data_IF_232038968102
#
_entry.id   IF_232038968102
#
_cell.length_a   1.000
_cell.length_b   1.000
_cell.length_c   1.000
_cell.angle_alpha   90.00
_cell.angle_beta   90.00
_cell.angle_gamma   90.00
#
_symmetry.space_group_name_H-M   'P 1'
#
loop_
_entity.id
_entity.type
_entity.pdbx_description
1 polymer ?
#
# COMPACT_ATOMS: atom_id res chain seq x y z
N UNK A 1 15.89 15.56 -8.36
CA UNK A 1 16.02 14.12 -9.15
C UNK A 1 17.98 13.87 -8.84
N UNK A 2 18.55 14.95 -8.54
CA UNK A 2 19.93 14.88 -8.27
C UNK A 2 20.17 13.83 -7.07
N UNK A 3 18.95 13.88 -5.90
CA UNK A 3 19.74 12.60 -4.74
C UNK A 3 19.34 11.38 -5.29
N UNK A 4 18.55 11.16 -6.49
CA UNK A 4 17.98 9.58 -7.29
C UNK A 4 19.19 9.27 -7.59
N UNK A 5 19.80 10.17 -8.78
CA UNK A 5 21.11 10.14 -9.27
C UNK A 5 22.29 9.89 -8.87
N UNK A 6 22.42 10.79 -7.36
CA UNK A 6 23.63 10.36 -6.41
C UNK A 6 23.55 8.81 -5.69
N UNK A 7 22.11 8.16 -5.85
CA UNK A 7 22.25 6.73 -4.92
C UNK A 7 22.00 5.83 -6.00
N UNK A 8 21.99 6.10 -7.32
CA UNK A 8 21.37 5.01 -8.63
C UNK A 8 20.07 4.54 -8.25
N UNK A 9 18.95 5.11 -7.89
CA UNK A 9 17.78 4.41 -7.80
C UNK A 9 17.05 5.47 -9.24
N UNK A 10 15.54 4.84 -9.51
CA UNK A 10 14.87 5.25 -10.69
C UNK A 10 13.75 5.64 -9.66
N UNK A 11 13.64 6.91 -9.93
CA UNK A 11 11.91 7.34 -9.88
C UNK A 11 10.84 7.42 -10.54
N UNK A 12 10.01 6.68 -10.13
CA UNK A 12 8.94 6.14 -10.65
C UNK A 12 8.04 6.65 -10.23
N UNK A 13 6.87 7.42 -11.78
CA UNK A 13 5.84 8.90 -11.27
C UNK A 13 4.70 8.06 -11.65
N UNK A 14 3.59 7.93 -11.10
CA UNK A 14 2.00 7.37 -10.95
C UNK A 14 1.49 8.75 -12.02
N UNK A 15 0.47 8.59 -13.01
CA UNK A 15 -0.15 8.96 -13.48
C UNK A 15 -1.20 10.17 -12.27
N UNK A 16 -1.09 11.38 -12.58
CA UNK A 16 -2.14 12.81 -11.33
C UNK A 16 -3.44 11.83 -11.25
N UNK A 17 -3.73 12.22 -9.62
CA UNK A 17 -5.00 11.47 -9.44
C UNK A 17 -5.48 10.02 -9.70
N UNK A 18 -4.40 9.23 -9.77
CA UNK A 18 -4.42 7.55 -9.64
C UNK A 18 -4.37 6.82 -8.79
N UNK A 19 -5.06 6.93 -7.60
CA UNK A 19 -4.46 6.10 -6.08
C UNK A 19 -4.08 5.19 -6.42
N UNK A 20 -5.33 4.33 -7.21
CA UNK A 20 -5.35 2.74 -7.51
C UNK A 20 -3.95 2.04 -7.57
N UNK A 21 -3.25 3.07 -8.43
CA UNK A 21 -1.92 3.04 -8.72
C UNK A 21 -0.69 2.33 -8.02
N UNK A 22 -0.77 3.26 -6.76
CA UNK A 22 0.03 3.44 -5.57
C UNK A 22 -0.11 2.21 -4.86
N UNK A 23 0.60 1.23 -4.80
CA UNK A 23 0.26 -0.24 -3.40
C UNK A 23 0.05 0.13 -1.84
N UNK A 24 0.66 1.30 -1.88
CA UNK A 24 1.44 1.77 -0.38
C UNK A 24 -0.02 2.53 -0.20
N UNK A 25 -0.81 2.80 -0.57
CA UNK A 25 -1.84 3.68 0.05
C UNK A 25 -3.15 3.10 0.84
N UNK A 26 -3.17 1.52 0.65
CA UNK A 26 -3.92 0.54 1.63
C UNK A 26 -2.99 0.45 2.92
N UNK A 27 -1.79 0.14 3.07
CA UNK A 27 -0.96 -0.02 4.53
C UNK A 27 -0.65 1.65 5.01
N UNK A 28 -0.85 2.80 4.22
CA UNK A 28 -1.03 4.23 4.58
C UNK A 28 -2.36 4.34 5.70
N UNK A 29 -3.20 3.77 4.88
CA UNK A 29 -4.92 3.71 5.44
C UNK A 29 -4.48 3.02 6.71
N UNK A 30 -4.26 1.71 6.42
CA UNK A 30 -3.78 0.62 8.56
C UNK A 30 -3.47 2.21 9.00
N UNK A 31 -1.84 2.46 9.03
CA UNK A 31 -1.20 3.65 9.39
C UNK A 31 -1.90 4.59 10.33
N UNK A 32 -2.45 5.03 9.52
CA UNK A 32 -3.34 6.40 9.49
C UNK A 32 -4.81 6.09 10.60
N UNK A 33 -5.34 4.51 10.62
CA UNK A 33 -6.37 4.12 11.60
C UNK A 33 -6.03 4.04 12.96
N UNK A 34 -4.55 3.55 13.08
CA UNK A 34 -4.08 2.86 14.29
C UNK A 34 -3.47 4.12 14.86
N UNK A 35 -2.49 5.19 14.57
CA UNK A 35 -3.10 6.38 14.80
C UNK A 35 -3.70 7.46 15.20
N UNK A 36 -4.63 7.09 14.54
CA UNK A 36 -5.81 8.09 14.88
C UNK A 36 -6.75 7.57 15.91
N UNK A 37 -6.56 5.93 16.43
CA UNK A 37 -7.06 5.66 17.91
C UNK A 37 -6.09 5.92 18.75
N UNK A 38 -4.77 5.45 18.65
CA UNK A 38 -3.75 6.33 19.37
C UNK A 38 -3.67 7.76 20.40
N UNK A 39 -3.47 8.59 19.13
CA UNK A 39 -3.51 9.80 19.43
C UNK A 39 -5.23 10.41 19.55
N UNK A 40 -6.53 10.02 19.96
CA UNK A 40 -7.47 10.20 20.45
C UNK A 40 -7.11 11.45 21.64
N UNK A 41 -6.52 10.04 22.53
CA UNK A 41 -6.16 10.84 24.23
C UNK A 41 -5.35 12.55 24.13
N UNK A 42 -4.14 12.08 23.54
CA UNK A 42 -3.13 12.32 23.49
C UNK A 42 -2.12 12.32 22.10
N UNK A 43 -2.86 13.91 21.41
CA UNK A 43 -2.11 14.16 20.35
C UNK A 43 -0.58 13.54 20.08
N UNK A 44 0.37 14.27 21.24
CA UNK A 44 1.74 14.00 20.82
C UNK A 44 2.35 12.68 21.32
N UNK A 45 1.78 11.86 21.49
CA UNK A 45 2.10 10.69 22.20
C UNK A 45 2.19 9.64 20.28
N UNK A 46 1.21 9.72 19.55
CA UNK A 46 1.40 8.64 18.25
C UNK A 46 2.32 8.51 17.68
N UNK A 47 3.51 9.40 18.14
CA UNK A 47 5.03 8.63 17.74
C UNK A 47 5.44 7.43 18.65
N UNK A 48 4.98 6.98 19.28
CA UNK A 48 5.22 6.11 20.28
C UNK A 48 4.91 5.24 19.68
N UNK A 49 3.70 4.63 18.86
CA UNK A 49 3.09 3.61 18.72
C UNK A 49 4.03 2.69 17.25
N UNK A 50 4.23 4.20 16.69
CA UNK A 50 5.06 3.52 15.15
C UNK A 50 6.11 2.51 15.08
N UNK A 51 6.94 2.02 16.16
CA UNK A 51 8.11 1.14 16.29
C UNK A 51 7.35 -0.33 16.46
N UNK A 52 6.27 -0.37 17.23
CA UNK A 52 5.30 -1.42 17.45
C UNK A 52 4.50 -1.76 16.14
N UNK A 53 3.52 -0.65 15.80
CA UNK A 53 3.11 -1.12 14.33
C UNK A 53 3.61 -1.55 13.24
N UNK A 54 4.79 -1.09 13.25
CA UNK A 54 5.77 -1.28 12.03
C UNK A 54 5.88 -3.17 12.61
N UNK A 55 6.53 -3.53 13.57
CA UNK A 55 6.45 -4.37 13.99
C UNK A 55 6.23 -5.67 13.42
N UNK A 56 4.56 -5.08 14.10
CA UNK A 56 3.15 -5.42 13.95
C UNK A 56 2.92 -5.98 12.27
N UNK A 57 2.55 -5.10 11.52
CA UNK A 57 2.71 -4.81 10.00
C UNK A 57 3.07 -5.94 9.34
N UNK A 58 4.74 -5.65 9.52
CA UNK A 58 5.77 -6.83 9.11
C UNK A 58 5.25 -8.19 9.48
N UNK A 59 5.21 -8.60 10.57
CA UNK A 59 4.93 -10.08 11.32
C UNK A 59 3.33 -10.41 10.86
N UNK A 60 2.78 -9.99 10.45
CA UNK A 60 1.44 -10.06 10.33
C UNK A 60 0.92 -10.94 8.80
N UNK A 61 0.55 -11.81 8.30
CA UNK A 61 -0.03 -12.32 7.23
C UNK A 61 -0.85 -11.30 6.23
N UNK A 62 -0.65 -10.59 4.87
CA UNK A 62 -1.23 -9.84 4.54
C UNK A 62 -1.95 -10.73 3.43
N UNK A 63 -3.74 -10.38 2.93
CA UNK A 63 -4.43 -11.40 2.38
C UNK A 63 -4.23 -11.20 1.24
N UNK A 64 -3.42 -10.51 0.36
CA UNK A 64 -2.84 -10.22 -1.25
C UNK A 64 -1.55 -10.76 -0.97
N UNK A 65 -0.58 -11.26 -0.35
CA UNK A 65 0.44 -11.79 -0.73
C UNK A 65 0.19 -13.54 -0.06
N UNK A 66 -0.74 -13.27 1.15
CA UNK A 66 -0.88 -14.33 1.84
C UNK A 66 0.18 -15.02 2.67
N UNK A 67 1.73 -14.18 2.97
CA UNK A 67 2.54 -14.21 3.81
C UNK A 67 2.66 -13.10 4.18
N UNK A 68 3.44 -13.09 5.38
CA UNK A 68 3.75 -11.67 6.38
C UNK A 68 4.76 -11.21 5.30
N UNK A 69 5.04 -9.76 5.36
CA UNK A 69 5.93 -9.12 4.72
C UNK A 69 7.75 -9.54 5.32
N UNK A 70 7.39 -9.97 6.32
CA UNK A 70 9.02 -10.41 7.00
C UNK A 70 9.16 -11.88 6.12
N UNK A 71 8.34 -12.47 6.26
CA UNK A 71 8.97 -13.98 5.48
C UNK A 71 9.69 -14.02 4.32
N UNK A 72 8.81 -13.18 3.40
CA UNK A 72 8.92 -12.65 1.77
C UNK A 72 10.32 -12.03 1.94
N UNK A 73 11.12 -10.73 3.02
CA UNK A 73 12.01 -10.61 3.45
C UNK A 73 12.97 -11.37 3.97
N UNK A 74 13.00 -12.22 4.45
CA UNK A 74 13.90 -12.50 5.52
C UNK A 74 14.11 -14.24 5.47
N UNK A 75 15.14 -15.09 5.77
CA UNK A 75 15.42 -15.84 5.97
C UNK A 75 15.74 -16.35 7.18
N UNK A 76 14.28 -17.29 8.13
CA UNK A 76 14.75 -17.95 9.25
C UNK A 76 13.63 -17.44 10.17
N UNK A 77 13.63 -17.73 11.14
CA UNK A 77 12.56 -17.41 12.18
C UNK A 77 13.04 -15.95 12.77
N UNK A 78 11.71 -15.35 12.64
CA UNK A 78 11.73 -13.98 12.83
C UNK A 78 10.93 -13.86 14.62
N UNK A 79 12.01 -13.68 15.21
CA UNK A 79 11.59 -13.17 16.53
C UNK A 79 11.23 -11.75 16.92
N UNK A 80 9.58 -11.99 16.64
CA UNK A 80 9.45 -10.86 16.82
C UNK A 80 8.73 -9.91 17.94
N UNK A 81 8.83 -10.90 18.93
CA UNK A 81 8.31 -10.62 20.63
C UNK A 81 6.81 -10.02 20.54
N UNK A 82 5.97 -10.50 19.32
CA UNK A 82 4.53 -9.80 19.21
C UNK A 82 3.61 -11.62 19.92
N UNK A 83 2.13 -10.90 20.36
CA UNK A 83 1.46 -12.18 20.51
C UNK A 83 1.74 -13.63 19.42
N UNK A 84 1.39 -14.31 20.15
CA UNK A 84 1.38 -15.48 19.19
C UNK A 84 0.47 -15.17 18.38
N UNK A 85 -0.67 -14.70 18.66
CA UNK A 85 -1.91 -14.48 17.54
C UNK A 85 -1.79 -13.32 16.68
N UNK A 86 -0.80 -12.86 16.73
CA UNK A 86 -0.61 -12.08 15.28
C UNK A 86 0.62 -12.14 14.93
N UNK A 87 1.66 -13.40 15.06
CA UNK A 87 2.61 -14.39 14.40
C UNK A 87 2.04 -15.11 13.01
N UNK A 88 2.23 -14.92 11.67
CA UNK A 88 2.47 -16.16 10.82
C UNK A 88 3.21 -17.53 11.78
N UNK A 89 1.95 -18.58 11.69
CA UNK A 89 2.48 -19.66 11.43
C UNK A 89 3.47 -19.98 10.83
N UNK A 90 4.81 -20.55 11.32
CA UNK A 90 5.62 -20.90 10.23
C UNK A 90 4.82 -21.50 9.39
N UNK A 91 4.63 -22.12 8.17
CA UNK A 91 4.86 -23.05 7.08
C UNK A 91 5.88 -23.45 7.02
N UNK A 92 6.39 -24.54 7.22
CA UNK A 92 7.73 -25.35 7.16
C UNK A 92 7.88 -25.71 5.84
N UNK A 93 8.55 -26.09 5.65
CA UNK A 93 9.13 -26.76 4.05
C UNK A 93 9.15 -25.56 2.74
N UNK A 94 9.05 -24.61 3.09
CA UNK A 94 9.22 -23.88 1.53
C UNK A 94 10.01 -22.59 1.62
N UNK A 95 11.17 -22.84 0.92
CA UNK A 95 12.35 -21.74 0.71
C UNK A 95 11.90 -20.38 0.41
N UNK A 96 12.37 -19.24 0.50
CA UNK A 96 11.62 -17.90 0.50
C UNK A 96 11.72 -17.54 -0.74
N UNK A 97 12.70 -18.06 -1.59
CA UNK A 97 12.08 -17.98 -3.41
C UNK A 97 10.71 -18.32 -3.64
N UNK A 98 10.47 -19.61 -3.16
CA UNK A 98 9.27 -20.38 -3.27
C UNK A 98 7.65 -19.14 -2.83
N UNK A 99 7.84 -18.90 -1.44
CA UNK A 99 7.13 -17.62 -1.15
C UNK A 99 7.10 -16.46 -1.58
N UNK A 100 8.22 -16.06 -2.29
CA UNK A 100 8.27 -15.06 -3.30
C UNK A 100 7.24 -15.45 -4.60
N UNK A 101 7.84 -16.29 -5.32
CA UNK A 101 7.24 -16.86 -6.40
C UNK A 101 5.38 -17.34 -5.80
N UNK A 102 5.22 -17.86 -4.68
CA UNK A 102 3.61 -17.70 -4.64
C UNK A 102 3.06 -16.70 -4.64
N UNK A 103 3.71 -15.72 -3.77
CA UNK A 103 2.93 -14.38 -3.46
C UNK A 103 2.88 -13.53 -4.57
N UNK A 104 3.74 -13.75 -5.93
CA UNK A 104 3.93 -13.26 -7.03
C UNK A 104 2.72 -13.86 -8.00
N UNK A 105 2.64 -15.27 -8.15
CA UNK A 105 1.29 -15.39 -8.80
C UNK A 105 -0.22 -15.08 -8.11
N UNK A 106 0.03 -15.39 -6.77
CA UNK A 106 -1.32 -14.69 -6.09
C UNK A 106 -1.91 -12.93 -6.21
N UNK A 107 -0.84 -12.47 -6.07
CA UNK A 107 -0.63 -11.27 -7.00
C UNK A 107 -1.32 -10.84 -8.59
N UNK A 108 -0.83 -11.66 -9.29
CA UNK A 108 -1.16 -11.99 -10.23
C UNK A 108 -2.44 -12.31 -10.80
N UNK A 109 -2.68 -13.56 -10.36
CA UNK A 109 -4.16 -13.78 -10.40
C UNK A 109 -5.23 -13.06 -9.86
N UNK A 110 -5.09 -12.17 -8.83
CA UNK A 110 -5.48 -11.08 -8.03
C UNK A 110 -5.73 -9.69 -9.22
N UNK A 111 -4.94 -9.49 -9.74
CA UNK A 111 -4.51 -8.46 -10.75
C UNK A 111 -5.58 -8.92 -12.14
N UNK A 112 -5.34 -10.35 -12.45
CA UNK A 112 -5.95 -10.78 -14.13
C UNK A 112 -7.36 -10.32 -13.60
N UNK A 113 -8.22 -10.89 -11.84
CA UNK A 113 -9.46 -10.75 -11.58
C UNK A 113 -9.75 -9.49 -11.57
N UNK A 114 -9.27 -8.31 -11.11
CA UNK A 114 -9.54 -7.21 -11.58
C UNK A 114 -9.76 -6.87 -12.44
N UNK A 115 -8.61 -7.28 -13.42
CA UNK A 115 -8.93 -6.66 -14.84
C UNK A 115 -10.19 -7.11 -16.01
N UNK A 116 -10.74 -8.30 -15.50
CA UNK A 116 -11.81 -8.80 -16.11
C UNK A 116 -13.01 -8.19 -15.47
N UNK A 117 -13.04 -7.58 -14.19
CA UNK A 117 -13.84 -6.91 -13.89
C UNK A 117 -13.91 -5.61 -14.05
N UNK A 118 -13.07 -4.77 -14.11
CA UNK A 118 -12.73 -3.72 -14.95
C UNK A 118 -13.12 -3.91 -16.79
N UNK A 119 -12.89 -4.69 -17.27
CA UNK A 119 -13.15 -5.03 -18.72
C UNK A 119 -14.57 -5.25 -18.97
N UNK A 120 -15.84 -6.01 -17.52
CA UNK A 120 -16.80 -5.92 -18.19
C UNK A 120 -17.56 -4.64 -17.91
N UNK A 121 -16.83 -3.80 -17.08
CA UNK A 121 -17.82 -1.85 -17.25
C UNK A 121 -17.28 -0.79 -17.67
N UNK A 122 -15.95 -1.82 -18.84
CA UNK A 122 -15.48 -0.40 -19.41
C UNK A 122 -15.56 -0.61 -20.76
N UNK A 123 -16.84 0.05 -21.52
CA UNK A 123 -17.09 -0.02 -22.73
C UNK A 123 -16.25 0.65 -23.83
N UNK A 124 -15.30 1.75 -23.38
CA UNK A 124 -14.54 2.49 -23.83
C UNK A 124 -13.70 1.76 -24.92
N UNK A 125 -13.94 2.06 -26.52
CA UNK A 125 -13.37 2.03 -27.82
C UNK A 125 -11.38 2.47 -27.36
N UNK A 126 -10.15 1.63 -27.56
CA UNK A 126 -8.92 1.77 -27.63
C UNK A 126 -8.58 3.49 -28.18
N UNK A 127 -7.90 4.26 -27.33
CA UNK A 127 -7.45 5.50 -28.30
C UNK A 127 -6.72 5.44 -29.04
N UNK A 128 -6.65 5.98 -30.35
CA UNK A 128 -5.53 5.86 -31.06
C UNK A 128 -5.16 7.31 -31.30
N UNK A 129 -3.74 7.80 -31.53
CA UNK A 129 -2.75 8.71 -31.55
C UNK A 129 -3.34 9.88 -32.68
N UNK A 130 -3.73 10.85 -32.09
CA UNK A 130 -4.58 11.61 -32.61
C UNK A 130 -6.01 11.99 -32.42
N UNK A 131 -6.76 11.24 -31.38
CA UNK A 131 -7.71 11.53 -31.06
C UNK A 131 -8.35 12.45 -29.65
N UNK A 132 -9.53 13.21 -30.12
CA UNK A 132 -9.85 14.06 -28.98
C UNK A 132 -10.32 13.52 -27.86
N UNK A 133 -9.80 13.55 -26.79
CA UNK A 133 -10.49 13.08 -24.97
C UNK A 133 -10.53 14.03 -24.27
N UNK A 134 -11.74 13.93 -23.54
CA UNK A 134 -12.09 14.98 -22.97
C UNK A 134 -11.30 14.55 -21.46
N UNK A 135 -10.39 15.52 -20.67
CA UNK A 135 -9.97 15.28 -19.39
C UNK A 135 -10.43 16.10 -18.13
N UNK A 136 -10.57 14.93 -17.34
CA UNK A 136 -11.48 15.44 -16.19
C UNK A 136 -10.46 16.56 -15.32
N UNK A 137 -11.28 17.47 -15.24
CA UNK A 137 -10.77 18.46 -14.71
C UNK A 137 -11.02 18.40 -13.33
N UNK A 138 -9.91 18.35 -12.00
CA UNK A 138 -9.74 18.03 -10.09
C UNK A 138 -9.77 20.15 -10.17
N UNK A 139 -11.10 20.26 -9.73
CA UNK A 139 -11.03 21.77 -8.97
C UNK A 139 -9.66 21.69 -7.74
N UNK A 140 -8.88 22.37 -7.87
CA UNK A 140 -8.36 23.36 -6.44
C UNK A 140 -8.74 23.16 -5.62
N UNK A 141 -8.77 22.94 -4.30
CA UNK A 141 -9.40 23.78 -3.06
C UNK A 141 -9.26 24.81 -3.00
N UNK A 142 -10.07 26.00 -3.00
CA UNK A 142 -9.87 27.33 -3.03
C UNK A 142 -9.18 27.66 -1.53
N UNK A 143 -7.84 27.59 -0.94
CA UNK A 143 -7.75 27.73 0.75
C UNK A 143 -8.19 29.17 1.01
N UNK A 144 -7.93 29.80 0.44
CA UNK A 144 -8.98 31.40 0.90
C UNK A 144 -10.72 31.63 1.09
N UNK A 145 -11.40 30.31 0.28
CA UNK A 145 -12.54 29.61 0.31
C UNK A 145 -12.88 29.21 1.83
N UNK A 146 -12.11 28.79 2.22
CA UNK A 146 -12.41 27.51 3.48
C UNK A 146 -11.76 28.88 4.82
N UNK A 147 -12.35 29.97 5.11
CA UNK A 147 -12.13 30.37 6.06
C UNK A 147 -13.76 30.01 6.64
N UNK A 148 -13.46 28.97 7.22
CA UNK A 148 -14.21 28.42 7.93
C UNK A 148 -14.40 29.22 9.57
N UNK A 149 -15.73 30.13 10.30
CA UNK A 149 -15.77 30.64 11.07
C UNK A 149 -16.04 29.55 11.74
N UNK A 150 -14.89 29.22 12.91
CA UNK A 150 -15.08 28.50 14.32
C UNK A 150 -16.11 29.07 15.01
N UNK A 151 -17.36 28.86 15.04
CA UNK A 151 -17.84 29.17 16.37
C UNK A 151 -17.58 28.43 17.71
#
# INVERSE_FOLDING_TARGET
MQFADDCEFQVMKTSPYNPQSNPVERVMREIGQVVRAYASDKHDAWSRIIPRLEKTLNATVHSSTGFAPDELHKDGIIQTGLDSALISDPQPEDDREQRIRQARTRLQAAAAKRKRQFDKTTTAMPYQVGDKVWFKRHKKSDVKKLATKKL
#
